data_IF_089135966113
#
_entry.id   IF_089135966113
#
_cell.length_a   1.000
_cell.length_b   1.000
_cell.length_c   1.000
_cell.angle_alpha   90.00
_cell.angle_beta   90.00
_cell.angle_gamma   90.00
#
_symmetry.space_group_name_H-M   'P 1'
#
loop_
_entity.id
_entity.type
_entity.pdbx_description
1 polymer ?
#
# COMPACT_ATOMS: atom_id res chain seq x y z
N UNK A 1 14.41 -5.65 -22.79
CA UNK A 1 12.86 -6.00 -22.77
C UNK A 1 13.05 -4.95 -21.37
N UNK A 2 12.23 -3.97 -21.41
CA UNK A 2 12.15 -3.54 -19.83
C UNK A 2 10.90 -3.68 -19.65
N UNK A 3 10.89 -4.47 -18.86
CA UNK A 3 9.54 -4.79 -17.71
C UNK A 3 9.01 -3.68 -16.77
N UNK A 4 9.61 -2.85 -16.64
CA UNK A 4 9.40 -1.57 -15.74
C UNK A 4 8.41 -0.37 -15.93
N UNK A 5 7.75 -0.28 -15.01
CA UNK A 5 6.72 0.99 -15.08
C UNK A 5 7.42 2.33 -15.75
N UNK A 6 6.86 3.02 -16.81
CA UNK A 6 7.19 4.36 -17.36
C UNK A 6 7.05 5.61 -16.26
N UNK A 7 7.53 6.49 -16.48
CA UNK A 7 7.67 7.88 -15.58
C UNK A 7 5.98 7.81 -15.79
N UNK A 8 5.27 7.94 -17.10
CA UNK A 8 4.07 8.57 -17.08
C UNK A 8 2.83 7.43 -16.22
N UNK A 9 3.73 6.23 -16.15
CA UNK A 9 2.42 4.98 -15.49
C UNK A 9 3.06 5.63 -14.13
N UNK A 10 3.56 6.05 -13.66
CA UNK A 10 3.90 6.73 -12.09
C UNK A 10 3.00 8.27 -11.95
N UNK A 11 2.81 8.91 -12.70
CA UNK A 11 1.99 10.09 -12.21
C UNK A 11 1.44 10.13 -11.07
N UNK A 12 0.50 9.05 -10.58
CA UNK A 12 -0.18 9.02 -9.62
C UNK A 12 0.46 8.57 -8.13
N UNK A 13 1.33 8.59 -8.20
CA UNK A 13 2.18 7.93 -7.06
C UNK A 13 3.26 9.19 -6.63
N UNK A 14 3.31 9.38 -5.32
CA UNK A 14 3.82 11.00 -4.69
C UNK A 14 5.14 10.14 -3.68
N UNK A 15 4.70 9.01 -3.56
CA UNK A 15 5.07 8.36 -2.22
C UNK A 15 6.49 7.93 -2.06
N UNK A 16 6.39 6.90 -3.18
CA UNK A 16 7.47 6.21 -3.48
C UNK A 16 8.78 7.09 -4.23
N UNK A 17 10.11 6.55 -3.71
CA UNK A 17 11.10 7.44 -4.05
C UNK A 17 11.36 8.72 -3.22
N UNK A 18 10.00 9.50 -2.79
CA UNK A 18 10.21 10.64 -1.77
C UNK A 18 10.83 10.38 -0.32
N UNK A 19 12.21 11.56 -0.43
CA UNK A 19 13.06 11.32 0.76
C UNK A 19 12.38 12.28 1.96
N UNK A 20 11.22 13.56 1.40
CA UNK A 20 10.43 14.19 2.00
C UNK A 20 9.41 13.73 3.30
N UNK A 21 8.58 12.27 3.24
CA UNK A 21 7.62 11.40 3.44
C UNK A 21 7.14 12.07 4.83
N UNK A 22 6.16 12.89 5.34
CA UNK A 22 5.44 13.14 6.83
C UNK A 22 4.87 11.87 7.44
N UNK A 23 5.22 11.55 8.14
CA UNK A 23 4.54 10.28 8.79
C UNK A 23 3.73 10.26 9.67
N UNK A 24 2.38 10.56 9.50
CA UNK A 24 1.41 10.85 9.96
C UNK A 24 1.02 9.33 11.03
N UNK A 25 0.62 9.09 11.98
CA UNK A 25 0.20 8.45 13.21
C UNK A 25 -0.71 8.55 13.64
N UNK A 26 -1.84 9.28 13.32
CA UNK A 26 -3.65 9.25 13.54
C UNK A 26 -4.34 8.22 12.29
N UNK A 27 -5.09 7.74 12.45
CA UNK A 27 -5.87 6.99 11.08
C UNK A 27 -6.03 8.33 9.82
N UNK A 28 -5.48 8.17 8.61
CA UNK A 28 -5.95 8.68 7.44
C UNK A 28 -5.61 7.72 6.16
N UNK A 29 -6.77 7.92 5.70
CA UNK A 29 -6.88 6.87 4.89
C UNK A 29 -6.69 7.74 3.43
N UNK A 30 -6.33 8.87 3.22
CA UNK A 30 -5.72 9.61 2.15
C UNK A 30 -4.64 9.20 1.62
N UNK A 31 -3.59 8.90 2.15
CA UNK A 31 -2.12 8.26 1.96
C UNK A 31 -2.07 7.47 1.04
N UNK A 32 -3.26 6.38 0.93
CA UNK A 32 -3.50 5.32 -0.10
C UNK A 32 -3.21 6.10 -1.62
N UNK A 33 -2.12 5.24 -1.94
CA UNK A 33 -1.90 5.48 -3.53
C UNK A 33 -2.26 4.42 -4.36
N UNK A 34 -3.05 4.38 -5.58
CA UNK A 34 -3.27 3.14 -6.77
C UNK A 34 -2.48 3.61 -8.01
N UNK A 35 -2.15 2.38 -8.65
CA UNK A 35 -1.67 2.06 -10.20
C UNK A 35 -2.74 1.59 -10.74
N UNK A 36 -2.63 2.10 -12.13
CA UNK A 36 -3.18 0.96 -12.96
C UNK A 36 -2.73 -0.26 -13.08
N UNK A 37 -3.59 -1.49 -12.96
CA UNK A 37 -2.77 -3.04 -13.82
C UNK A 37 -2.62 -3.14 -14.62
N UNK A 38 -1.45 -3.54 -14.80
CA UNK A 38 -0.86 -4.03 -16.58
C UNK A 38 -1.26 -5.30 -16.81
N UNK A 39 -2.19 -6.40 -16.11
CA UNK A 39 -2.56 -7.23 -16.58
C UNK A 39 -4.59 -7.47 -16.30
N UNK A 40 -5.05 -6.46 -16.73
CA UNK A 40 -6.59 -6.63 -16.14
C UNK A 40 -7.35 -7.61 -16.22
N UNK A 41 -6.94 -8.67 -17.27
CA UNK A 41 -7.48 -10.09 -17.99
C UNK A 41 -7.15 -10.98 -17.88
N UNK A 42 -6.28 -11.21 -16.18
CA UNK A 42 -5.31 -11.94 -15.45
C UNK A 42 -6.02 -12.16 -14.44
N UNK A 43 -6.37 -13.07 -13.74
CA UNK A 43 -6.41 -13.71 -11.96
C UNK A 43 -5.34 -13.52 -11.12
N UNK A 44 -4.80 -13.04 -10.76
CA UNK A 44 -3.70 -13.33 -10.32
C UNK A 44 -3.87 -12.75 -8.38
N UNK A 45 -3.51 -13.69 -7.80
CA UNK A 45 -2.76 -13.08 -6.06
C UNK A 45 -1.76 -11.97 -6.25
N UNK A 46 -2.38 -10.95 -5.45
CA UNK A 46 -1.31 -9.74 -4.70
C UNK A 46 -1.65 -10.49 -3.11
N UNK A 47 -0.62 -10.68 -2.22
CA UNK A 47 -0.45 -10.60 -1.02
C UNK A 47 0.93 -9.78 -0.55
N UNK A 48 0.48 -8.86 0.42
CA UNK A 48 0.99 -7.91 1.82
C UNK A 48 0.79 -9.19 2.70
N UNK A 49 2.10 -8.76 3.54
CA UNK A 49 2.60 -9.57 4.88
C UNK A 49 3.14 -8.54 5.58
N UNK A 50 2.32 -7.71 6.02
CA UNK A 50 2.69 -6.81 7.18
C UNK A 50 3.00 -7.24 8.84
N UNK A 51 4.09 -7.60 8.84
CA UNK A 51 4.35 -8.15 10.76
C UNK A 51 4.27 -7.24 10.95
N UNK A 52 4.68 -5.97 11.22
CA UNK A 52 4.94 -4.78 11.61
C UNK A 52 4.03 -3.96 12.38
N UNK A 53 2.46 -4.28 12.12
CA UNK A 53 1.36 -3.46 12.35
C UNK A 53 1.55 -3.43 13.78
N UNK A 54 1.27 -1.91 14.13
CA UNK A 54 0.82 -1.87 15.64
C UNK A 54 0.08 -1.13 15.35
N UNK A 55 -0.70 -0.66 16.53
CA UNK A 55 -2.09 0.20 16.92
C UNK A 55 -2.17 0.05 18.43
N UNK A 56 -3.71 1.45 19.08
CA UNK A 56 -3.49 1.46 20.32
C UNK A 56 -5.00 0.77 21.26
N UNK A 57 -4.95 0.04 21.77
CA UNK A 57 -6.35 -0.40 22.85
C UNK A 57 -7.24 0.83 22.83
N UNK A 58 -8.34 0.40 22.31
CA UNK A 58 -9.15 1.72 22.60
C UNK A 58 -9.70 2.03 24.33
N UNK A 59 -9.43 0.68 24.95
CA UNK A 59 -10.16 0.65 26.13
C UNK A 59 -8.24 0.81 27.36
N UNK A 60 -7.60 0.72 26.91
CA UNK A 60 -6.39 0.59 27.85
C UNK A 60 -5.63 1.46 27.51
N UNK A 61 -5.37 1.81 26.26
CA UNK A 61 -4.02 2.93 25.58
C UNK A 61 -2.63 2.23 25.60
N UNK A 62 -2.62 0.75 25.81
CA UNK A 62 -1.21 -0.25 25.44
C UNK A 62 -1.91 -0.12 24.02
N UNK A 63 -0.37 -0.46 23.02
CA UNK A 63 0.09 -0.81 21.75
C UNK A 63 -0.03 -2.19 21.94
N UNK A 64 -0.39 -2.41 20.84
CA UNK A 64 -1.23 -4.02 19.89
C UNK A 64 0.02 -4.10 19.37
N UNK A 65 -0.04 -5.12 18.79
CA UNK A 65 0.98 -5.93 17.91
C UNK A 65 0.41 -6.85 17.03
N UNK A 66 0.46 -6.84 15.90
CA UNK A 66 -0.42 -7.97 14.86
C UNK A 66 0.17 -8.00 14.20
N UNK A 67 0.28 -9.15 12.90
CA UNK A 67 0.64 -9.69 11.56
C UNK A 67 -0.77 -9.76 10.96
N UNK A 68 -0.53 -8.65 9.80
CA UNK A 68 -1.73 -8.44 9.19
C UNK A 68 -1.14 -9.04 7.66
N UNK A 69 -1.79 -9.86 7.29
CA UNK A 69 -1.88 -10.61 5.81
C UNK A 69 -3.31 -10.08 4.74
N UNK A 70 -2.95 -9.26 3.35
CA UNK A 70 -4.14 -8.41 3.36
C UNK A 70 -4.08 -9.62 1.74
N UNK A 71 -4.45 -9.95 1.36
CA UNK A 71 -4.35 -10.87 -0.49
C UNK A 71 -6.40 -10.50 -0.87
N UNK A 72 -5.83 -10.09 -1.98
CA UNK A 72 -6.37 -9.72 -2.84
C UNK A 72 -6.32 -9.73 -4.60
N UNK A 73 -7.09 -9.87 -5.35
CA UNK A 73 -6.69 -9.92 -6.56
C UNK A 73 -7.61 -8.37 -7.36
N UNK A 74 -6.81 -8.12 -8.23
CA UNK A 74 -6.54 -6.86 -8.51
C UNK A 74 -7.49 -6.52 -9.92
N UNK A 75 -8.44 -6.35 -9.69
CA UNK A 75 -8.85 -5.11 -10.76
C UNK A 75 -8.42 -4.21 -11.85
N UNK A 76 -8.91 -3.18 -12.10
CA UNK A 76 -8.00 -1.88 -12.90
C UNK A 76 -7.01 -1.71 -12.03
N UNK A 77 -7.14 -1.68 -10.78
CA UNK A 77 -6.36 -0.81 -10.16
C UNK A 77 -5.68 -1.75 -9.01
N UNK A 78 -4.29 -1.35 -8.30
CA UNK A 78 -3.45 -1.82 -7.86
C UNK A 78 -3.25 -0.75 -6.78
N UNK A 79 -2.56 -1.09 -5.50
CA UNK A 79 -1.98 -0.34 -3.95
C UNK A 79 -0.90 -0.27 -4.13
N UNK A 80 -0.57 0.88 -3.95
CA UNK A 80 1.18 1.00 -3.65
C UNK A 80 1.86 0.28 -2.49
N UNK A 81 2.95 -0.06 -2.65
CA UNK A 81 3.35 -0.71 -1.55
C UNK A 81 3.79 0.20 -0.34
N UNK A 82 4.29 1.41 -0.21
CA UNK A 82 4.78 2.55 0.08
C UNK A 82 3.56 3.39 0.79
N UNK A 83 2.28 3.62 0.47
CA UNK A 83 1.09 4.17 0.54
C UNK A 83 0.41 3.19 1.93
N UNK A 84 0.72 2.38 1.67
CA UNK A 84 -0.20 0.93 2.77
C UNK A 84 0.54 0.47 3.70
#
# INVERSE_FOLDING_TARGET
MNAGRTQGELQDITLLGNQGTSYIYTYDPSILESFDNKHPNNDYFVKFNCPEFTSLCPITGQPDFATIYISYIPGEKMVESKSL
#
